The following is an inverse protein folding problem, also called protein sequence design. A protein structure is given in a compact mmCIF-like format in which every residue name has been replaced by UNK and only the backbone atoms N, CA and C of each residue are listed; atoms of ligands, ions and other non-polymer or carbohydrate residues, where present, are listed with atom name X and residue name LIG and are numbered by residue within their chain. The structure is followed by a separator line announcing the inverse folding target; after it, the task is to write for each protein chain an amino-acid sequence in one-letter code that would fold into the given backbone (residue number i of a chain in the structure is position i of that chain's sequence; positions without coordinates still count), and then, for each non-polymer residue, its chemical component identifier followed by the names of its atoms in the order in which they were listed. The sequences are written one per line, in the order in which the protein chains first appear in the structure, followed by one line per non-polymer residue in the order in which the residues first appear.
data_IF_027494150860
#
_entry.id   IF_027494150860
#
_cell.length_a   1.000
_cell.length_b   1.000
_cell.length_c   1.000
_cell.angle_alpha   90.00
_cell.angle_beta   90.00
_cell.angle_gamma   90.00
#
_symmetry.space_group_name_H-M   'P 1'
#
loop_
_entity.id
_entity.type
_entity.pdbx_description
1 polymer ?
#
# COMPACT_ATOMS: atom_id res chain seq x y z
N UNK A 1 18.50 -9.34 -16.34
CA UNK A 1 18.26 -9.40 -15.27
C UNK A 1 19.14 -9.53 -14.88
N UNK A 2 19.78 -8.96 -13.34
CA UNK A 2 20.81 -9.29 -12.34
C UNK A 2 20.98 -10.27 -11.40
N UNK A 3 21.45 -10.67 -11.29
CA UNK A 3 21.53 -12.35 -9.89
C UNK A 3 22.51 -11.88 -9.03
N UNK A 4 22.94 -10.95 -8.88
CA UNK A 4 23.65 -10.67 -7.87
C UNK A 4 22.62 -10.04 -6.98
N UNK A 5 22.93 -9.43 -5.39
CA UNK A 5 22.25 -9.16 -4.45
C UNK A 5 22.52 -7.62 -4.51
N UNK A 6 21.55 -6.32 -4.63
CA UNK A 6 22.15 -4.95 -4.97
C UNK A 6 22.71 -4.38 -3.69
N UNK A 7 23.37 -3.51 -4.02
CA UNK A 7 24.35 -3.37 -3.19
C UNK A 7 23.43 -2.16 -1.72
N UNK A 8 22.81 -1.47 -2.33
CA UNK A 8 21.75 -1.19 -1.48
C UNK A 8 20.33 -1.97 -1.17
N UNK A 9 20.29 -3.27 -0.84
CA UNK A 9 19.63 -4.34 -0.79
C UNK A 9 18.75 -4.09 0.80
N UNK A 10 19.51 -3.65 1.84
CA UNK A 10 18.76 -3.17 3.00
C UNK A 10 17.67 -2.39 3.20
N UNK A 11 17.96 -0.97 2.05
CA UNK A 11 17.68 -0.25 2.30
C UNK A 11 15.89 0.04 1.69
N UNK A 12 16.26 -0.71 0.34
CA UNK A 12 15.45 -1.19 -0.55
C UNK A 12 14.11 -2.41 0.11
N UNK A 13 15.06 -3.13 0.93
CA UNK A 13 14.24 -3.75 1.85
C UNK A 13 13.50 -3.49 3.21
N UNK A 14 14.14 -2.11 3.70
CA UNK A 14 13.36 -1.42 4.60
C UNK A 14 12.14 -0.30 3.81
N UNK A 15 12.91 -0.15 2.54
CA UNK A 15 11.49 0.30 2.00
C UNK A 15 9.98 0.00 1.02
N UNK A 16 10.40 -1.43 1.17
CA UNK A 16 9.83 -2.41 0.53
C UNK A 16 8.11 -3.05 1.68
N UNK A 17 9.33 -2.76 2.75
CA UNK A 17 8.56 -3.15 4.03
C UNK A 17 7.77 -2.10 4.77
N UNK A 18 8.19 -0.47 4.30
CA UNK A 18 7.42 0.53 5.21
C UNK A 18 6.28 0.85 4.83
N UNK A 19 5.42 0.55 5.96
CA UNK A 19 4.42 0.51 5.86
C UNK A 19 3.52 1.73 5.91
N UNK A 20 4.50 2.84 5.84
CA UNK A 20 3.58 4.10 5.83
C UNK A 20 3.55 5.21 4.86
N UNK A 21 4.29 4.52 3.58
CA UNK A 21 4.08 4.64 2.36
C UNK A 21 4.07 3.95 0.89
N UNK A 22 2.90 3.16 1.05
CA UNK A 22 2.57 2.90 -0.32
C UNK A 22 3.38 2.73 -1.82
N UNK A 23 3.77 4.11 -2.03
CA UNK A 23 4.58 4.80 -3.00
C UNK A 23 6.04 4.05 -3.12
N UNK A 24 6.70 4.45 -1.71
CA UNK A 24 7.97 3.95 -1.13
C UNK A 24 7.97 2.25 -1.50
N UNK A 25 7.36 1.59 -0.75
CA UNK A 25 6.87 0.14 -1.04
C UNK A 25 7.04 -0.24 -2.69
N UNK A 26 6.49 0.51 -3.58
CA UNK A 26 5.93 -0.40 -4.96
C UNK A 26 7.25 0.55 -5.66
N UNK A 27 7.85 1.64 -5.60
CA UNK A 27 9.43 2.20 -5.96
C UNK A 27 9.96 1.22 -5.90
N UNK A 28 10.45 0.58 -4.36
CA UNK A 28 11.39 -0.38 -4.10
C UNK A 28 10.82 -1.73 -4.89
N UNK A 29 10.24 -2.52 -4.58
CA UNK A 29 9.72 -3.39 -5.77
C UNK A 29 9.80 -3.42 -6.71
N UNK A 30 9.76 -2.09 -7.63
CA UNK A 30 9.97 -2.13 -9.39
C UNK A 30 11.39 -2.39 -9.20
N UNK A 31 11.90 -1.58 -8.47
CA UNK A 31 13.54 -1.38 -8.35
C UNK A 31 14.32 -2.81 -8.56
N UNK A 32 13.45 -3.58 -7.30
CA UNK A 32 13.91 -4.97 -6.47
C UNK A 32 13.70 -6.11 -8.27
N UNK A 33 12.59 -5.73 -8.72
CA UNK A 33 12.07 -6.35 -10.42
C UNK A 33 13.19 -7.24 -11.04
N UNK A 34 14.30 -6.30 -10.95
CA UNK A 34 15.33 -6.02 -11.84
C UNK A 34 16.25 -7.25 -11.27
N UNK A 35 16.07 -7.81 -10.01
CA UNK A 35 17.45 -9.09 -9.60
C UNK A 35 16.71 -9.60 -9.42
N UNK A 36 16.74 -11.12 -9.89
CA UNK A 36 16.85 -12.50 -9.33
C UNK A 36 17.38 -13.16 -8.93
N UNK A 37 17.28 -12.67 -7.30
CA UNK A 37 18.26 -13.04 -6.58
C UNK A 37 17.08 -13.50 -5.15
N UNK A 38 17.67 -14.90 -4.58
CA UNK A 38 16.66 -15.53 -3.64
C UNK A 38 16.05 -14.92 -2.23
N UNK A 39 17.27 -13.84 -1.61
CA UNK A 39 16.36 -12.89 -0.64
C UNK A 39 15.80 -11.65 -1.40
N UNK A 40 15.34 -11.56 -2.91
CA UNK A 40 14.49 -10.52 -3.57
C UNK A 40 13.43 -11.37 -3.93
N UNK A 41 13.10 -12.64 -4.05
CA UNK A 41 12.03 -13.50 -4.46
C UNK A 41 11.22 -13.38 -3.38
N UNK A 42 11.99 -13.96 -1.75
CA UNK A 42 11.33 -14.00 -0.83
C UNK A 42 10.65 -12.76 -0.79
N UNK A 43 11.13 -11.52 -0.60
CA UNK A 43 10.77 -10.64 -0.11
C UNK A 43 9.39 -10.06 -1.31
N UNK A 44 9.57 -10.59 -2.43
CA UNK A 44 8.50 -10.13 -3.56
C UNK A 44 6.85 -11.05 -3.08
N UNK A 45 7.54 -12.58 -2.77
CA UNK A 45 6.38 -13.48 -2.33
C UNK A 45 5.52 -12.55 -1.49
N UNK A 46 6.61 -12.28 0.12
CA UNK A 46 5.82 -11.18 0.90
C UNK A 46 5.02 -10.03 0.56
N UNK A 47 5.44 -9.89 -0.48
CA UNK A 47 4.49 -8.84 -0.75
C UNK A 47 3.56 -9.17 -1.04
N UNK A 48 3.33 -10.01 -2.11
CA UNK A 48 2.16 -10.63 -3.04
C UNK A 48 1.02 -11.00 -1.82
N UNK A 49 1.50 -11.46 -0.59
CA UNK A 49 0.30 -11.93 0.30
C UNK A 49 -0.02 -11.25 1.27
N UNK A 50 0.90 -10.24 1.80
CA UNK A 50 0.70 -9.41 2.68
C UNK A 50 0.59 -7.92 2.65
N UNK A 51 0.79 -7.21 1.48
CA UNK A 51 0.48 -5.79 1.21
C UNK A 51 -0.59 -5.39 1.72
N UNK A 52 -1.17 -4.63 1.85
CA UNK A 52 -2.49 -4.28 2.08
C UNK A 52 -2.90 -2.89 0.47
N UNK A 53 -1.86 -2.71 0.04
CA UNK A 53 -2.04 -2.04 -1.60
C UNK A 53 -2.06 -2.99 -2.64
N UNK A 54 -3.05 -3.45 -3.38
CA UNK A 54 -2.96 -4.14 -4.17
C UNK A 54 -1.94 -3.83 -5.68
N UNK A 55 -2.12 -2.69 -6.10
CA UNK A 55 -0.73 -1.90 -6.78
C UNK A 55 0.79 -2.75 -6.44
N UNK A 56 0.74 -2.84 -5.00
CA UNK A 56 2.14 -3.12 -4.81
C UNK A 56 2.03 -4.84 -4.26
N UNK A 57 0.93 -5.91 -4.50
CA UNK A 57 1.04 -6.92 -4.71
C UNK A 57 1.04 -7.25 -6.14
N UNK A 58 0.66 -6.66 -7.10
CA UNK A 58 0.45 -6.12 -8.52
C UNK A 58 1.79 -6.49 -9.33
N UNK A 59 2.39 -5.66 -8.38
CA UNK A 59 4.03 -5.11 -9.34
C UNK A 59 5.15 -6.58 -8.90
N UNK A 60 4.73 -6.98 -7.43
CA UNK A 60 5.40 -8.01 -6.56
C UNK A 60 4.84 -9.52 -7.89
N UNK A 61 4.15 -9.25 -7.74
CA UNK A 61 3.73 -10.94 -8.70
C UNK A 61 3.80 -10.98 -10.02
N UNK A 62 3.47 -9.76 -10.70
CA UNK A 62 4.42 -9.29 -12.26
C UNK A 62 6.20 -10.02 -11.95
N UNK A 63 6.68 -9.40 -11.00
CA UNK A 63 8.11 -9.60 -10.87
C UNK A 63 8.46 -11.08 -10.70
N UNK A 64 8.00 -11.46 -9.73
CA UNK A 64 8.22 -13.38 -9.48
C UNK A 64 7.74 -14.12 -10.99
N UNK A 65 6.46 -13.54 -11.26
CA UNK A 65 5.99 -14.39 -12.95
C UNK A 65 7.31 -13.82 -13.87
N UNK A 66 7.75 -12.84 -14.09
CA UNK A 66 8.87 -12.63 -14.95
C UNK A 66 10.26 -13.39 -14.46
N UNK A 67 10.29 -13.73 -13.22
CA UNK A 67 11.72 -14.70 -12.75
C UNK A 67 11.06 -16.34 -13.13
N UNK A 68 9.99 -16.64 -13.05
CA UNK A 68 9.57 -17.82 -13.55
C UNK A 68 8.84 -18.58 -12.36
N UNK A 69 9.10 -17.76 -11.46
CA UNK A 69 8.49 -18.59 -10.02
C UNK A 69 7.23 -19.00 -10.03
N UNK A 70 6.45 -20.15 -9.62
CA UNK A 70 5.33 -20.22 -9.06
C UNK A 70 4.50 -19.29 -8.41
N UNK A 71 3.55 -18.37 -8.34
CA UNK A 71 2.80 -17.03 -7.99
C UNK A 71 1.37 -17.76 -8.07
N UNK A 72 1.07 -17.28 -7.27
CA UNK A 72 -0.80 -16.78 -7.19
C UNK A 72 -1.12 -15.40 -7.50
N UNK A 73 -1.49 -15.12 -8.19
CA UNK A 73 -2.27 -13.62 -8.78
C UNK A 73 -2.86 -13.47 -7.68
N UNK A 74 -2.54 -12.00 -7.55
CA UNK A 74 -3.44 -11.54 -6.41
C UNK A 74 -4.99 -10.97 -6.58
N UNK A 75 -5.51 -10.91 -5.65
CA UNK A 75 -7.06 -10.68 -6.13
C UNK A 75 -7.48 -9.10 -5.31
N UNK A 76 -8.05 -8.38 -5.90
CA UNK A 76 -8.16 -6.87 -5.28
C UNK A 76 -9.51 -7.38 -4.11
N UNK A 77 -9.23 -6.76 -3.13
CA UNK A 77 -9.70 -6.89 -2.26
C UNK A 77 -11.18 -6.39 -2.35
N UNK A 78 -12.21 -6.56 -2.17
CA UNK A 78 -14.00 -5.73 -2.63
C UNK A 78 -14.26 -5.21 -1.82
N UNK A 79 -14.48 -5.00 -0.57
CA UNK A 79 -14.76 -4.60 0.71
C UNK A 79 -13.23 -4.07 1.79
N UNK A 80 -13.57 -4.26 3.01
CA UNK A 80 -12.56 -3.33 4.00
C UNK A 80 -10.93 -3.94 3.78
N UNK A 81 -10.11 -3.11 3.35
CA UNK A 81 -8.75 -2.67 3.28
C UNK A 81 -7.94 -3.68 4.36
N UNK A 82 -8.80 -3.23 5.49
CA UNK A 82 -8.05 -2.82 6.70
C UNK A 82 -8.89 -2.96 7.96
N UNK A 83 -9.42 -4.20 8.28
CA UNK A 83 -9.74 -4.75 9.54
C UNK A 83 -10.62 -3.26 10.58
N UNK A 84 -11.58 -3.20 10.55
CA UNK A 84 -12.28 -1.87 11.45
C UNK A 84 -11.78 0.05 10.73
N UNK A 85 -11.24 -0.57 9.86
CA UNK A 85 -10.84 1.02 8.61
C UNK A 85 -12.53 1.80 8.81
N UNK A 86 -14.13 1.43 8.75
CA UNK A 86 -14.92 2.12 8.77
C UNK A 86 -14.65 2.92 10.34
N UNK A 87 -14.63 2.15 11.38
CA UNK A 87 -15.06 2.59 12.82
C UNK A 87 -13.85 3.80 12.67
N UNK A 88 -12.39 3.59 12.26
CA UNK A 88 -11.85 4.97 12.07
C UNK A 88 -11.86 6.03 11.48
N UNK A 89 -12.71 5.87 10.18
CA UNK A 89 -13.17 7.10 9.21
C UNK A 89 -14.07 7.82 10.30
N UNK A 90 -15.32 7.25 10.99
CA UNK A 90 -16.53 8.06 12.06
C UNK A 90 -16.12 8.73 13.21
N UNK A 91 -14.43 8.02 13.77
CA UNK A 91 -13.91 8.48 14.75
C UNK A 91 -13.28 9.67 14.82
N UNK A 92 -12.47 9.77 13.56
CA UNK A 92 -11.82 10.72 13.04
C UNK A 92 -12.25 12.19 12.77
N UNK A 93 -13.55 11.79 12.41
CA UNK A 93 -14.78 12.75 11.00
C UNK A 93 -15.29 13.50 12.87
N UNK A 94 -15.53 12.47 13.74
CA UNK A 94 -16.08 13.08 15.19
C UNK A 94 -14.87 13.72 16.10
N UNK A 95 -14.00 13.80 15.91
CA UNK A 95 -13.37 13.92 16.92
C UNK A 95 -12.44 15.68 15.77
N UNK A 96 -13.64 15.96 14.68
CA UNK A 96 -12.84 17.51 14.49
C UNK A 96 -13.89 18.50 14.69
N UNK A 97 -14.14 19.85 14.71
CA UNK A 97 -15.08 20.76 14.80
C UNK A 97 -15.77 20.37 13.80
N UNK A 98 -17.87 20.90 14.19
CA UNK A 98 -18.32 20.80 13.28
C UNK A 98 -18.55 21.17 12.01
N UNK A 99 -17.55 22.04 11.53
CA UNK A 99 -17.42 22.70 10.50
C UNK A 99 -16.65 22.63 9.65
N UNK A 100 -15.65 21.71 9.92
CA UNK A 100 -14.45 21.05 9.43
C UNK A 100 -14.27 20.37 7.91
N UNK A 101 -13.15 20.77 7.11
CA UNK A 101 -13.33 20.53 5.65
C UNK A 101 -12.80 18.68 5.44
N UNK A 102 -13.25 18.83 4.23
CA UNK A 102 -12.13 18.01 3.79
C UNK A 102 -10.88 17.52 3.66
N UNK A 103 -10.10 18.63 3.75
CA UNK A 103 -8.51 18.60 4.06
C UNK A 103 -8.39 18.67 5.57
N UNK A 104 -8.96 18.60 6.37
CA UNK A 104 -8.66 18.99 7.83
C UNK A 104 -9.30 17.47 8.12
N UNK A 105 -9.97 16.25 7.50
CA UNK A 105 -10.79 15.09 7.76
C UNK A 105 -9.42 14.48 7.40
N UNK A 106 -8.98 14.47 5.86
CA UNK A 106 -7.94 13.65 5.24
C UNK A 106 -6.46 13.84 6.25
N UNK A 107 -6.26 15.32 6.55
CA UNK A 107 -4.93 15.47 6.69
C UNK A 107 -4.76 15.17 8.48
N UNK A 108 -5.76 14.82 9.25
CA UNK A 108 -6.22 14.33 10.33
C UNK A 108 -6.29 12.50 10.05
N UNK A 109 -6.62 12.49 9.41
CA UNK A 109 -6.53 10.74 9.01
C UNK A 109 -5.52 10.54 8.62
N UNK A 110 -4.80 10.89 7.90
CA UNK A 110 -3.04 11.00 7.41
C UNK A 110 -2.02 10.54 8.58
N UNK A 111 -2.43 11.74 9.78
CA UNK A 111 -1.76 12.37 10.35
C UNK A 111 -2.51 11.20 11.59
N UNK A 112 -2.71 10.48 12.03
CA UNK A 112 -3.64 9.78 13.36
C UNK A 112 -3.68 7.98 13.04
N UNK A 113 -4.32 7.76 11.17
CA UNK A 113 -3.93 6.52 10.82
C UNK A 113 -3.74 6.56 10.06
N UNK A 114 -2.62 6.69 9.74
CA UNK A 114 -1.47 6.57 8.22
C UNK A 114 -1.69 5.29 7.48
N UNK A 115 -1.55 4.13 8.63
CA UNK A 115 -2.17 2.61 8.03
C UNK A 115 -3.28 2.96 7.34
N UNK A 116 -4.25 3.50 7.62
CA UNK A 116 -5.41 3.63 6.79
C UNK A 116 -5.87 4.39 6.10
N UNK A 117 -4.66 5.17 5.87
CA UNK A 117 -4.77 6.73 4.75
C UNK A 117 -3.80 6.05 3.34
N UNK A 118 -2.86 5.55 4.16
CA UNK A 118 -2.10 4.62 3.03
C UNK A 118 -2.39 3.65 2.14
N UNK A 119 -3.14 2.54 3.09
CA UNK A 119 -3.59 1.68 2.28
C UNK A 119 -5.05 2.15 1.39
N UNK A 120 -6.05 3.02 1.79
CA UNK A 120 -6.76 3.43 0.77
C UNK A 120 -6.72 4.58 -0.33
N UNK A 121 -5.47 5.50 -0.13
CA UNK A 121 -4.75 5.91 -0.97
C UNK A 121 -4.06 4.97 -2.29
N UNK A 122 -3.51 4.10 -1.85
CA UNK A 122 -2.65 2.81 -2.74
C UNK A 122 -3.73 2.16 -3.71
N UNK A 123 -4.91 2.04 -2.83
CA UNK A 123 -5.80 1.36 -3.30
C UNK A 123 -6.89 2.24 -4.44
N UNK A 124 -7.20 3.19 -4.16
CA UNK A 124 -8.26 4.19 -4.45
C UNK A 124 -7.15 4.83 -5.60
N UNK A 125 -6.08 4.99 -5.78
CA UNK A 125 -4.97 5.76 -6.41
C UNK A 125 -5.90 7.53 -7.32
N UNK A 126 -5.52 7.72 -8.19
CA UNK A 126 -5.96 8.88 -8.53
C UNK A 126 -7.36 9.42 -8.20
N UNK A 127 -8.57 8.30 -7.80
CA UNK A 127 -9.52 8.53 -7.04
C UNK A 127 -9.96 8.69 -5.97
N UNK A 128 -8.37 8.57 -4.92
CA UNK A 128 -8.51 8.80 -3.39
C UNK A 128 -9.42 10.06 -3.01
N UNK A 129 -9.09 11.27 -3.76
CA UNK A 129 -9.70 12.18 -3.38
C UNK A 129 -11.12 12.37 -3.18
N UNK A 130 -11.89 12.30 -4.61
CA UNK A 130 -13.30 11.84 -4.84
C UNK A 130 -13.78 11.24 -3.58
N UNK A 131 -13.25 9.89 -3.86
CA UNK A 131 -13.58 9.07 -3.14
C UNK A 131 -13.51 9.44 -1.66
N UNK A 132 -12.54 9.56 -1.05
CA UNK A 132 -12.69 10.37 0.58
C UNK A 132 -13.40 11.23 0.93
N UNK A 133 -14.11 12.08 -0.28
CA UNK A 133 -15.15 13.17 -0.02
C UNK A 133 -16.61 12.28 0.24
N UNK A 134 -16.72 11.37 -1.07
CA UNK A 134 -18.29 10.59 -1.31
C UNK A 134 -17.79 10.24 0.81
N UNK A 135 -16.54 9.00 1.05
CA UNK A 135 -16.74 8.52 2.12
C UNK A 135 -17.25 9.41 3.43
N UNK A 136 -16.28 10.55 3.59
CA UNK A 136 -16.59 11.75 4.43
C UNK A 136 -17.77 12.56 4.66
N UNK A 137 -18.73 12.81 3.63
CA UNK A 137 -20.05 13.08 3.56
C UNK A 137 -20.99 11.96 4.08
N UNK A 138 -20.91 10.87 4.25
CA UNK A 138 -21.59 10.06 4.46
C UNK A 138 -21.38 9.20 5.63
N UNK A 139 -20.26 9.09 6.54
CA UNK A 139 -19.91 8.73 7.68
C UNK A 139 -20.42 9.73 9.33
#
# INVERSE_FOLDING_TARGET
MQTELPENYQDLKKAANYTSSWRERLAAVQTLSSYKHEQVIDLLHNRVKADTVFAVQQAAYEALTKFGEDVKQPTRRKFELIKGAEKVFVRVKKSLPADHTLSDFADKLKRTRLDVYDAYEGDQGENFLPWLEAKWQTI
#
